data_IF_916080024151
#
_entry.id   IF_916080024151
#
_cell.length_a   1.000
_cell.length_b   1.000
_cell.length_c   1.000
_cell.angle_alpha   90.00
_cell.angle_beta   90.00
_cell.angle_gamma   90.00
#
_symmetry.space_group_name_H-M   'P 1'
#
loop_
_entity.id
_entity.type
_entity.pdbx_description
1 polymer ?
#
# COMPACT_ATOMS: atom_id res chain seq x y z
N UNK A 1 26.56 38.00 5.83
CA UNK A 1 26.39 36.96 4.73
C UNK A 1 25.81 35.63 5.34
N UNK A 2 25.12 36.01 6.45
CA UNK A 2 23.84 34.45 6.87
C UNK A 2 23.24 33.76 6.18
N UNK A 3 22.26 35.29 5.33
CA UNK A 3 21.14 35.03 4.78
C UNK A 3 21.31 33.87 3.88
N UNK A 4 22.73 33.32 2.53
CA UNK A 4 22.84 32.50 1.85
C UNK A 4 22.72 31.04 2.23
N UNK A 5 23.12 30.87 3.70
CA UNK A 5 23.13 29.53 4.47
C UNK A 5 21.74 29.16 4.34
N UNK A 6 21.18 30.06 5.10
CA UNK A 6 19.92 29.60 5.72
C UNK A 6 18.36 29.14 4.40
N UNK A 7 18.79 30.00 3.28
CA UNK A 7 18.32 29.64 2.30
C UNK A 7 18.44 28.16 1.36
N UNK A 8 19.79 27.94 1.70
CA UNK A 8 20.22 26.47 1.19
C UNK A 8 19.49 25.26 2.49
N UNK A 9 19.27 25.49 3.57
CA UNK A 9 19.21 24.49 4.48
C UNK A 9 17.74 24.44 4.42
N UNK A 10 16.42 25.68 3.87
CA UNK A 10 15.07 25.21 3.50
C UNK A 10 15.23 24.54 2.15
N UNK A 11 15.94 24.71 1.77
CA UNK A 11 15.85 24.32 0.17
C UNK A 11 15.63 22.65 0.43
N UNK A 12 17.02 22.13 0.92
CA UNK A 12 17.49 20.90 1.51
C UNK A 12 16.27 20.45 2.52
N UNK A 13 16.08 20.73 3.23
CA UNK A 13 14.59 20.48 4.26
C UNK A 13 13.47 20.41 2.81
N UNK A 14 12.95 21.24 2.79
CA UNK A 14 11.77 20.93 1.20
C UNK A 14 12.51 19.67 0.53
N UNK A 15 13.16 19.49 0.24
CA UNK A 15 13.90 18.28 -1.17
C UNK A 15 13.32 17.26 -0.56
N UNK A 16 13.67 16.90 0.93
CA UNK A 16 13.81 15.75 1.92
C UNK A 16 12.65 15.35 2.13
N UNK A 17 11.75 16.47 2.68
CA UNK A 17 10.28 16.07 2.47
C UNK A 17 9.66 15.75 1.25
N UNK A 18 10.09 15.83 0.26
CA UNK A 18 8.96 15.46 -0.85
C UNK A 18 9.78 14.07 -1.36
N UNK A 19 11.46 13.90 -1.33
CA UNK A 19 11.44 12.71 -1.48
C UNK A 19 11.19 11.53 -0.16
N UNK A 20 10.49 11.83 0.88
CA UNK A 20 10.19 10.97 1.89
C UNK A 20 8.18 10.96 1.45
N UNK A 21 7.77 11.81 1.28
CA UNK A 21 6.54 11.55 0.86
C UNK A 21 6.19 10.45 -0.56
N UNK A 22 7.26 10.97 -1.33
CA UNK A 22 6.79 9.92 -2.52
C UNK A 22 7.54 8.92 -2.26
N UNK A 23 8.55 8.43 -1.27
CA UNK A 23 8.92 7.31 -0.84
C UNK A 23 7.96 6.66 -0.11
N UNK A 24 7.13 7.16 0.21
CA UNK A 24 5.92 6.55 1.14
C UNK A 24 4.98 6.00 0.29
N UNK A 25 5.03 6.74 -0.95
CA UNK A 25 3.73 6.54 -2.23
C UNK A 25 4.12 5.34 -2.77
N UNK A 26 5.34 5.18 -2.91
CA UNK A 26 6.14 3.98 -3.41
C UNK A 26 6.10 2.70 -3.01
N UNK A 27 6.16 2.64 -1.43
CA UNK A 27 5.67 1.55 -1.07
C UNK A 27 4.78 1.26 -0.61
N UNK A 28 3.84 2.07 -1.04
CA UNK A 28 2.20 1.95 -0.95
C UNK A 28 2.03 1.58 -2.47
N UNK A 29 2.66 1.01 -3.45
CA UNK A 29 3.04 0.39 -4.23
C UNK A 29 2.45 -1.29 -3.33
N UNK A 30 1.60 -1.07 -3.34
CA UNK A 30 0.48 -2.18 -3.51
C UNK A 30 1.00 -3.42 -4.34
N UNK A 31 1.68 -4.71 -4.04
CA UNK A 31 1.73 -5.44 -4.70
C UNK A 31 0.75 -5.64 -6.12
N UNK A 32 1.21 -5.53 -6.91
CA UNK A 32 0.05 -5.69 -7.83
C UNK A 32 -0.20 -7.25 -8.45
N UNK A 33 -0.34 -7.85 -7.39
CA UNK A 33 -1.47 -8.91 -7.30
C UNK A 33 -2.73 -8.47 -7.06
N UNK A 34 -3.40 -9.21 -8.27
CA UNK A 34 -4.37 -8.78 -9.03
C UNK A 34 -5.46 -9.11 -7.84
N UNK A 35 -6.00 -7.81 -6.63
CA UNK A 35 -6.54 -8.94 -6.16
C UNK A 35 -8.43 -9.04 -6.54
N UNK A 36 -8.94 -10.22 -6.87
CA UNK A 36 -10.52 -10.62 -6.95
C UNK A 36 -10.88 -10.02 -6.32
N UNK A 37 -11.80 -9.70 -5.91
CA UNK A 37 -13.00 -9.30 -5.20
C UNK A 37 -14.08 -10.11 -5.40
N UNK A 38 -14.59 -11.09 -4.66
CA UNK A 38 -15.68 -12.01 -4.87
C UNK A 38 -16.57 -11.77 -4.32
N UNK A 39 -16.75 -10.70 -3.51
CA UNK A 39 -18.17 -9.78 -3.04
C UNK A 39 -19.00 -10.63 -1.49
N UNK A 40 -17.72 -11.62 -1.25
CA UNK A 40 -18.06 -12.70 0.50
C UNK A 40 -17.96 -11.66 1.38
N UNK A 41 -18.32 -11.67 2.38
CA UNK A 41 -18.47 -10.65 3.69
C UNK A 41 -17.31 -11.37 4.49
N UNK A 42 -16.66 -10.53 5.47
CA UNK A 42 -15.40 -11.47 6.01
C UNK A 42 -15.06 -9.99 7.33
N UNK A 43 -14.92 -11.31 8.09
CA UNK A 43 -14.20 -10.70 9.44
C UNK A 43 -12.87 -10.34 9.25
N UNK A 44 -12.28 -11.41 9.14
CA UNK A 44 -11.19 -11.99 9.32
C UNK A 44 -10.64 -12.44 7.89
N UNK A 45 -8.87 -12.63 7.74
CA UNK A 45 -8.65 -12.95 6.54
C UNK A 45 -8.57 -14.58 6.26
N UNK A 46 -8.89 -15.52 7.34
CA UNK A 46 -9.07 -16.74 7.19
C UNK A 46 -10.32 -16.62 6.65
N UNK A 47 -11.49 -16.23 7.18
CA UNK A 47 -12.64 -15.99 6.25
C UNK A 47 -12.64 -16.45 4.42
N UNK A 48 -11.89 -16.08 4.59
CA UNK A 48 -11.72 -15.89 2.98
C UNK A 48 -10.62 -16.97 2.14
N UNK A 49 -10.05 -17.65 2.48
CA UNK A 49 -9.41 -18.87 3.14
C UNK A 49 -9.97 -20.23 1.99
N UNK A 50 -11.65 -20.27 2.40
CA UNK A 50 -12.46 -21.54 1.91
C UNK A 50 -12.78 -20.57 0.25
N UNK A 51 -13.42 -19.16 0.52
CA UNK A 51 -13.41 -18.94 -1.19
C UNK A 51 -12.98 -18.76 -1.85
N UNK A 52 -11.58 -17.98 -1.31
CA UNK A 52 -10.51 -18.24 -2.03
C UNK A 52 -9.94 -19.10 -2.39
N UNK A 53 -10.14 -20.42 -1.89
CA UNK A 53 -9.24 -21.60 -2.35
C UNK A 53 -8.92 -22.01 -3.16
N UNK A 54 -10.17 -22.07 -4.67
CA UNK A 54 -9.53 -22.06 -6.36
C UNK A 54 -9.04 -21.30 -6.77
N UNK A 55 -8.38 -20.01 -5.96
CA UNK A 55 -6.88 -19.39 -6.18
C UNK A 55 -5.78 -19.82 -5.63
N UNK A 56 -5.20 -20.71 -5.42
CA UNK A 56 -4.46 -21.29 -4.35
C UNK A 56 -3.50 -20.15 -4.40
N UNK A 57 -3.80 -19.05 -3.17
CA UNK A 57 -3.10 -17.84 -3.23
C UNK A 57 -4.00 -17.32 -2.18
N UNK A 58 -2.74 -16.18 -1.45
CA UNK A 58 -2.92 -15.43 -0.19
C UNK A 58 -4.38 -14.66 -0.62
N UNK A 59 -5.73 -14.36 0.63
CA UNK A 59 -6.38 -13.93 0.53
C UNK A 59 -6.46 -13.05 1.53
N UNK A 60 -7.09 -12.02 1.44
CA UNK A 60 -7.23 -10.54 2.32
C UNK A 60 -8.56 -10.30 2.50
N UNK A 61 -8.74 -10.20 4.18
CA UNK A 61 -9.98 -9.40 4.40
C UNK A 61 -9.91 -8.12 4.11
N UNK A 62 -11.48 -7.43 3.23
CA UNK A 62 -11.15 -5.98 2.91
C UNK A 62 -12.48 -5.48 3.39
N UNK A 63 -13.05 -4.16 3.17
CA UNK A 63 -14.11 -3.74 3.83
C UNK A 63 -15.38 -4.04 2.86
N UNK A 64 -15.33 -4.45 1.51
CA UNK A 64 -15.51 -4.59 0.46
C UNK A 64 -16.16 -6.01 0.46
N UNK A 65 -15.25 -7.15 1.28
CA UNK A 65 -15.45 -8.30 1.53
C UNK A 65 -14.07 -9.37 0.98
N UNK A 66 -13.49 -10.45 0.72
CA UNK A 66 -12.81 -11.40 0.41
C UNK A 66 -11.80 -10.63 -0.93
N UNK A 67 -11.00 -10.43 -0.92
CA UNK A 67 -9.48 -10.29 -2.29
C UNK A 67 -9.01 -11.36 -1.93
N UNK A 68 -8.95 -12.19 -2.95
CA UNK A 68 -7.93 -13.18 -3.83
C UNK A 68 -7.32 -12.55 -4.41
N UNK A 69 -5.84 -12.98 -3.82
CA UNK A 69 -4.68 -12.19 -4.76
C UNK A 69 -4.18 -14.05 -5.77
N UNK A 70 -3.84 -13.93 -6.52
CA UNK A 70 -3.20 -14.60 -7.32
C UNK A 70 -2.22 -14.30 -7.78
N UNK A 71 -1.11 -15.10 -7.17
CA UNK A 71 0.29 -14.96 -7.71
C UNK A 71 0.48 -15.43 -9.30
#
# INVERSE_FOLDING_TARGET
MASKLSVLIIGLLVLSLVILTTSTESLIKESKETCIYIGVPCKSDGDCFAPCGRFGSYSICKPEGCCCIRS
#
